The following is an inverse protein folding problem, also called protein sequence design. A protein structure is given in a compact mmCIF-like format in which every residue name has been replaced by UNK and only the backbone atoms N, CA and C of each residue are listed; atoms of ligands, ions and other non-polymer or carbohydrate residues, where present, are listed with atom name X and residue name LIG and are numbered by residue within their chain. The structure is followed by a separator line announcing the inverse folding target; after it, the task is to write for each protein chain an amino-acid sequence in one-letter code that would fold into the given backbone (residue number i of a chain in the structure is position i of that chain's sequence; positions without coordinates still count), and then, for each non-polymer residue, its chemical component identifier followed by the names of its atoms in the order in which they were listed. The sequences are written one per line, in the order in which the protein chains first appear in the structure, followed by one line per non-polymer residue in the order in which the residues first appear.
data_IF_165765496933
#
_entry.id   IF_165765496933
#
_cell.length_a   1.000
_cell.length_b   1.000
_cell.length_c   1.000
_cell.angle_alpha   90.00
_cell.angle_beta   90.00
_cell.angle_gamma   90.00
#
_symmetry.space_group_name_H-M   'P 1'
#
loop_
_entity.id
_entity.type
_entity.pdbx_description
1 polymer ?
#
# COMPACT_ATOMS: atom_id res chain seq x y z
N UNK A 1 33.06 45.34 11.51
CA UNK A 1 33.14 44.32 11.12
C UNK A 1 32.27 43.41 11.83
N UNK A 2 31.48 43.25 11.19
CA UNK A 2 30.11 41.99 11.53
C UNK A 2 30.32 41.32 13.03
N UNK A 3 29.47 41.48 13.97
CA UNK A 3 29.25 40.92 15.10
C UNK A 3 27.67 40.27 14.71
N UNK A 4 27.11 40.04 13.70
CA UNK A 4 26.08 39.96 13.35
C UNK A 4 25.67 37.98 12.68
N UNK A 5 26.87 37.52 12.21
CA UNK A 5 27.03 36.61 11.68
C UNK A 5 26.72 35.10 12.53
N UNK A 6 26.64 35.54 13.86
CA UNK A 6 26.58 34.25 14.85
C UNK A 6 25.49 33.75 14.91
N UNK A 7 24.45 34.65 14.72
CA UNK A 7 23.33 33.81 15.42
C UNK A 7 21.83 33.29 14.00
N UNK A 8 22.58 33.62 12.85
CA UNK A 8 22.00 32.72 12.06
C UNK A 8 22.09 31.15 11.69
N UNK A 9 22.57 30.77 12.14
CA UNK A 9 23.13 29.12 11.96
C UNK A 9 22.90 28.09 12.67
N UNK A 10 21.95 28.32 13.45
CA UNK A 10 21.23 27.74 14.94
C UNK A 10 20.18 26.61 13.98
N UNK A 11 19.43 27.30 12.98
CA UNK A 11 18.28 26.99 12.58
C UNK A 11 18.25 25.79 11.34
N UNK A 12 19.61 24.95 11.21
CA UNK A 12 19.58 24.14 9.96
C UNK A 12 20.78 22.82 10.63
N UNK A 13 20.64 23.09 12.04
CA UNK A 13 21.17 21.16 12.73
C UNK A 13 19.93 20.82 13.59
N UNK A 14 19.70 19.52 13.06
CA UNK A 14 18.53 18.82 13.68
C UNK A 14 17.52 18.67 13.75
N UNK A 15 16.51 17.85 12.56
CA UNK A 15 15.25 17.48 12.23
C UNK A 15 14.86 16.52 13.61
N UNK A 16 15.70 16.43 14.29
CA UNK A 16 15.16 14.73 15.60
C UNK A 16 16.19 15.87 16.79
N UNK A 17 15.77 16.28 17.19
CA UNK A 17 16.10 16.85 18.84
C UNK A 17 16.36 15.58 19.44
N UNK A 18 17.54 14.83 19.92
CA UNK A 18 17.36 13.73 20.22
C UNK A 18 17.12 14.01 22.05
N UNK A 19 15.58 13.64 22.56
CA UNK A 19 14.94 13.66 23.74
C UNK A 19 15.85 13.88 24.79
N UNK A 20 16.10 14.93 26.05
CA UNK A 20 16.76 14.79 26.83
C UNK A 20 16.22 13.52 27.79
N UNK A 21 17.11 12.09 28.10
CA UNK A 21 17.03 11.39 28.25
C UNK A 21 16.39 11.87 30.04
N UNK A 22 16.65 12.98 30.76
CA UNK A 22 16.09 13.60 31.70
C UNK A 22 14.63 13.63 32.08
N UNK A 23 13.96 14.03 31.39
CA UNK A 23 12.57 14.57 31.65
C UNK A 23 11.42 12.81 30.68
N UNK A 24 12.28 11.66 30.62
CA UNK A 24 11.65 10.45 30.34
C UNK A 24 11.66 9.66 31.48
N UNK A 25 12.11 10.14 32.52
CA UNK A 25 12.00 9.54 33.66
C UNK A 25 10.51 10.01 34.50
N UNK A 26 10.20 11.35 34.19
CA UNK A 26 8.58 11.67 34.76
C UNK A 26 7.35 10.65 33.76
N UNK A 27 7.89 10.24 32.87
CA UNK A 27 6.69 9.83 31.98
C UNK A 27 6.30 7.93 32.83
N UNK A 28 7.29 7.60 33.87
CA UNK A 28 6.90 6.70 34.13
C UNK A 28 5.78 6.60 35.21
N UNK A 29 4.51 5.19 35.01
CA UNK A 29 3.27 5.78 35.05
C UNK A 29 2.18 6.57 34.34
N UNK A 30 2.04 7.41 33.40
CA UNK A 30 1.03 7.30 32.22
C UNK A 30 0.41 6.25 31.78
N UNK A 31 -1.12 6.21 31.98
CA UNK A 31 -1.65 4.71 31.20
C UNK A 31 -2.01 5.20 29.96
N UNK A 32 -0.85 5.43 29.25
CA UNK A 32 -0.94 6.18 27.81
C UNK A 32 -0.90 4.73 27.12
N UNK A 33 -1.96 4.39 26.44
CA UNK A 33 -2.22 3.52 25.52
C UNK A 33 -1.22 4.11 23.83
N UNK A 34 -0.05 3.50 23.87
CA UNK A 34 0.53 3.58 22.85
C UNK A 34 -0.14 3.22 21.62
N UNK A 35 -0.66 1.83 21.73
CA UNK A 35 -1.52 0.79 20.52
C UNK A 35 -2.24 2.09 19.74
N UNK A 36 -3.15 2.45 20.85
CA UNK A 36 -4.50 3.54 20.38
C UNK A 36 -4.00 4.42 19.78
N UNK A 37 -2.83 4.94 19.98
CA UNK A 37 -3.00 6.37 19.70
C UNK A 37 -2.02 5.97 18.14
N UNK A 38 -1.46 5.45 18.00
CA UNK A 38 -0.92 4.54 16.73
C UNK A 38 -1.42 4.17 15.70
N UNK A 39 -2.71 4.02 15.94
CA UNK A 39 -3.85 3.36 15.49
C UNK A 39 -3.47 1.74 14.25
N UNK A 40 -3.81 2.03 13.20
CA UNK A 40 -3.21 1.41 12.08
C UNK A 40 -1.81 1.37 11.61
N UNK A 41 -1.31 2.53 12.27
CA UNK A 41 0.21 2.58 11.75
C UNK A 41 0.07 3.14 10.42
N UNK A 42 -0.99 3.56 9.34
CA UNK A 42 -1.16 4.07 7.77
C UNK A 42 -0.37 5.38 7.85
N UNK A 43 -0.59 5.93 9.11
CA UNK A 43 -0.64 7.71 8.78
C UNK A 43 1.01 7.61 9.20
N UNK A 44 1.48 6.83 9.32
CA UNK A 44 3.56 6.65 9.33
C UNK A 44 3.87 6.46 8.01
N UNK A 45 4.56 7.31 7.65
CA UNK A 45 5.66 7.46 6.64
C UNK A 45 6.40 5.75 6.21
N UNK A 46 6.83 5.56 7.66
CA UNK A 46 7.83 4.61 7.56
C UNK A 46 6.82 3.36 6.90
N UNK A 47 5.87 3.26 7.20
CA UNK A 47 5.02 1.91 7.05
C UNK A 47 4.88 2.19 5.39
N UNK A 48 3.97 3.52 5.31
CA UNK A 48 3.65 3.46 3.67
C UNK A 48 4.12 4.06 2.77
N UNK A 49 5.62 4.69 3.08
CA UNK A 49 6.73 4.24 1.85
C UNK A 49 6.84 3.16 1.34
N UNK A 50 7.20 1.84 1.91
CA UNK A 50 7.44 0.68 0.97
C UNK A 50 6.16 0.34 0.66
N UNK A 51 4.61 0.48 1.11
CA UNK A 51 3.59 0.07 0.41
C UNK A 51 3.33 0.81 -0.89
N UNK A 52 3.60 2.05 -1.20
CA UNK A 52 3.73 2.69 -2.25
C UNK A 52 4.14 2.22 -2.89
N UNK A 53 5.84 2.16 -2.68
CA UNK A 53 6.87 1.53 -3.51
C UNK A 53 6.06 0.75 -4.35
N UNK A 54 5.66 -0.60 -3.37
CA UNK A 54 5.32 -1.84 -3.89
C UNK A 54 3.87 -1.78 -4.85
N UNK A 55 3.03 -0.78 -4.66
CA UNK A 55 1.90 -0.27 -5.27
C UNK A 55 2.33 0.40 -6.59
N UNK A 56 3.21 0.89 -6.87
CA UNK A 56 3.94 1.36 -7.95
C UNK A 56 4.39 -0.24 -9.02
N UNK A 57 5.90 -0.39 -8.13
CA UNK A 57 6.19 -1.66 -9.15
C UNK A 57 5.44 -2.72 -8.95
N UNK A 58 4.45 -3.59 -8.59
CA UNK A 58 3.47 -4.28 -8.99
C UNK A 58 2.66 -4.31 -10.26
N UNK A 59 2.68 -2.76 -10.53
CA UNK A 59 1.54 -2.53 -11.82
C UNK A 59 2.66 -2.62 -12.83
N UNK A 60 3.84 -2.15 -12.70
CA UNK A 60 4.91 -2.38 -14.05
C UNK A 60 5.06 -3.89 -14.81
N UNK A 61 4.75 -4.85 -13.52
CA UNK A 61 4.58 -6.59 -14.01
C UNK A 61 3.80 -6.95 -15.28
N UNK A 62 4.17 -6.90 -16.24
CA UNK A 62 3.07 -7.88 -17.60
C UNK A 62 2.49 -8.87 -17.03
N UNK A 63 0.74 -8.97 -16.60
CA UNK A 63 0.01 -9.92 -16.14
C UNK A 63 0.13 -10.92 -17.75
N UNK A 64 0.54 -12.24 -17.40
CA UNK A 64 0.12 -13.24 -18.27
C UNK A 64 -0.45 -14.60 -18.24
N UNK A 65 -0.95 -15.20 -18.82
CA UNK A 65 -2.36 -16.34 -19.03
C UNK A 65 -0.85 -17.29 -19.73
N UNK A 66 -0.15 -18.44 -18.81
CA UNK A 66 0.74 -19.10 -19.44
C UNK A 66 -0.43 -20.92 -19.52
N UNK A 67 -0.21 -21.67 -20.80
CA UNK A 67 -0.84 -22.70 -20.88
C UNK A 67 0.72 -23.79 -20.58
N UNK A 68 0.45 -24.91 -19.57
CA UNK A 68 1.39 -25.73 -19.47
C UNK A 68 0.44 -27.12 -20.13
N UNK A 69 1.62 -27.99 -21.23
CA UNK A 69 1.29 -28.38 -21.87
C UNK A 69 2.59 -29.81 -21.85
N UNK A 70 2.61 -30.64 -20.95
CA UNK A 70 3.45 -31.68 -20.46
C UNK A 70 4.97 -30.75 -20.21
N UNK A 71 6.42 -30.97 -21.09
CA UNK A 71 7.27 -29.69 -21.27
C UNK A 71 7.29 -28.66 -20.99
N UNK A 72 6.10 -28.38 -21.83
CA UNK A 72 6.10 -27.27 -22.95
C UNK A 72 5.25 -26.02 -22.15
N UNK A 73 5.67 -24.66 -21.94
CA UNK A 73 4.99 -23.66 -21.13
C UNK A 73 4.50 -22.51 -22.69
N UNK A 74 3.50 -22.54 -22.96
CA UNK A 74 2.93 -22.07 -23.97
C UNK A 74 2.47 -20.48 -23.18
N UNK A 75 2.45 -19.43 -23.91
CA UNK A 75 2.10 -17.79 -23.19
C UNK A 75 0.31 -18.13 -23.97
N UNK A 76 -0.77 -17.93 -23.52
CA UNK A 76 -2.30 -17.78 -23.73
C UNK A 76 -1.88 -16.05 -24.26
N UNK A 77 -1.78 -16.07 -25.58
CA UNK A 77 -2.19 -14.38 -25.95
C UNK A 77 -4.02 -14.26 -25.92
N UNK A 78 -4.34 -13.04 -25.85
CA UNK A 78 -5.13 -12.42 -25.84
C UNK A 78 -6.32 -13.31 -24.94
N UNK A 79 -5.84 -13.64 -23.75
CA UNK A 79 -6.88 -14.19 -23.16
C UNK A 79 -8.10 -13.13 -22.25
N UNK A 80 -9.50 -13.53 -22.07
CA UNK A 80 -10.47 -12.69 -21.37
C UNK A 80 -9.85 -12.05 -19.91
N UNK A 81 -9.58 -12.82 -19.20
CA UNK A 81 -8.61 -12.86 -17.25
C UNK A 81 -7.91 -11.29 -17.97
N UNK A 82 -6.97 -11.26 -18.75
CA UNK A 82 -6.36 -10.25 -19.14
C UNK A 82 -6.35 -8.87 -19.08
N UNK A 83 -7.85 -8.79 -20.15
CA UNK A 83 -8.39 -7.63 -20.70
C UNK A 83 -9.29 -7.70 -19.39
N UNK A 84 -10.41 -8.23 -18.57
CA UNK A 84 -10.74 -8.44 -17.09
C UNK A 84 -10.14 -7.29 -16.41
N UNK A 85 -9.15 -8.04 -15.94
CA UNK A 85 -8.01 -7.37 -14.89
C UNK A 85 -7.33 -6.01 -15.34
N UNK A 86 -6.94 -5.87 -16.65
CA UNK A 86 -6.36 -4.33 -17.00
C UNK A 86 -7.78 -3.23 -16.90
N UNK A 87 -9.27 -3.79 -17.44
CA UNK A 87 -10.38 -3.03 -17.38
C UNK A 87 -11.45 -4.01 -16.12
N UNK A 88 -11.01 -3.85 -14.87
CA UNK A 88 -11.87 -4.41 -14.34
C UNK A 88 -13.50 -4.29 -14.20
N UNK A 89 -13.73 -2.96 -14.02
CA UNK A 89 -14.80 -2.44 -14.06
C UNK A 89 -14.89 -0.75 -14.82
N UNK A 90 -16.05 -0.76 -14.73
CA UNK A 90 -16.37 1.06 -15.34
C UNK A 90 -15.42 2.71 -14.60
N UNK A 91 -15.47 1.91 -13.42
CA UNK A 91 -15.28 2.98 -12.49
C UNK A 91 -13.46 3.15 -12.33
N UNK A 92 -12.95 2.14 -12.57
CA UNK A 92 -11.29 2.17 -11.98
C UNK A 92 -10.41 1.35 -13.17
N UNK A 93 -9.16 1.41 -13.70
CA UNK A 93 -8.73 0.32 -14.14
C UNK A 93 -7.68 -0.55 -13.28
N UNK A 94 -7.34 -1.58 -13.96
CA UNK A 94 -6.47 -2.60 -13.29
C UNK A 94 -5.12 -2.32 -12.27
N UNK A 95 -4.61 -1.16 -12.68
CA UNK A 95 -3.62 -0.35 -11.60
C UNK A 95 -3.95 0.13 -10.20
N UNK A 96 -5.10 0.48 -10.58
CA UNK A 96 -5.96 1.02 -9.24
C UNK A 96 -6.98 -0.52 -8.50
N UNK A 97 -7.17 -1.23 -9.05
CA UNK A 97 -7.59 -2.42 -8.36
C UNK A 97 -6.08 -3.21 -7.93
N UNK A 98 -5.06 -3.26 -8.47
CA UNK A 98 -3.90 -3.91 -7.90
C UNK A 98 -3.67 -2.77 -7.16
N UNK A 99 -3.09 -1.59 -7.35
CA UNK A 99 -2.88 -1.13 -5.89
C UNK A 99 -3.75 -0.96 -4.58
N UNK A 100 -5.05 -1.10 -4.43
CA UNK A 100 -5.92 -0.94 -3.31
C UNK A 100 -5.64 -2.53 -2.96
N UNK A 101 -5.56 -3.67 -3.94
CA UNK A 101 -5.22 -5.25 -3.13
C UNK A 101 -4.44 -5.17 -2.95
N UNK A 102 -3.23 -4.54 -2.91
CA UNK A 102 -1.47 -4.58 -1.91
C UNK A 102 -2.15 -4.20 -0.87
N UNK A 103 -2.62 -2.50 -1.01
CA UNK A 103 -2.58 -2.02 0.01
C UNK A 103 -3.53 -2.84 1.54
N UNK A 104 -4.91 -3.17 0.85
CA UNK A 104 -5.03 -4.15 1.97
C UNK A 104 -4.31 -5.11 2.22
N UNK A 105 -4.20 -6.01 1.64
CA UNK A 105 -3.24 -7.26 2.12
C UNK A 105 -1.67 -6.84 2.65
N UNK A 106 -1.16 -5.53 2.70
CA UNK A 106 0.16 -5.57 3.35
C UNK A 106 -0.05 -4.88 4.90
N UNK A 107 -1.22 -4.14 4.97
CA UNK A 107 -1.90 -3.82 5.94
C UNK A 107 -2.54 -4.33 6.98
N UNK A 108 -3.21 -5.10 6.63
CA UNK A 108 -4.27 -5.76 6.89
C UNK A 108 -4.15 -7.48 7.05
N UNK A 109 -3.40 -7.93 6.14
CA UNK A 109 -2.87 -9.56 5.87
C UNK A 109 -4.02 -9.81 5.05
N UNK A 110 -4.82 -9.35 4.71
CA UNK A 110 -6.31 -10.15 3.10
C UNK A 110 -6.44 -9.12 2.97
N UNK A 111 -7.55 -9.43 1.58
CA UNK A 111 -7.72 -8.62 0.52
C UNK A 111 -8.62 -9.56 -0.30
N UNK A 112 -9.94 -8.60 -0.64
CA UNK A 112 -11.05 -9.14 -1.56
C UNK A 112 -11.08 -8.43 -2.53
N UNK A 113 -11.77 -9.50 -3.89
CA UNK A 113 -12.42 -9.11 -5.08
C UNK A 113 -13.87 -9.17 -4.96
N UNK A 114 -14.56 -8.79 -5.52
CA UNK A 114 -15.88 -8.99 -5.10
C UNK A 114 -16.20 -9.45 -7.34
N UNK A 115 -16.85 -10.64 -7.35
CA UNK A 115 -16.88 -11.10 -8.83
C UNK A 115 -18.35 -11.01 -9.23
N UNK A 116 -18.29 -10.09 -10.47
CA UNK A 116 -20.04 -9.69 -10.40
C UNK A 116 -19.75 -10.71 -11.89
N UNK A 117 -20.81 -11.48 -11.79
CA UNK A 117 -21.31 -12.63 -13.20
C UNK A 117 -22.35 -12.07 -14.09
N UNK A 118 -21.90 -12.65 -15.61
CA UNK A 118 -23.37 -12.42 -16.62
C UNK A 118 -24.30 -13.80 -16.13
N UNK A 119 -25.17 -13.24 -17.20
CA UNK A 119 -26.20 -14.59 -17.01
C UNK A 119 -25.88 -16.16 -17.24
N UNK A 120 -24.83 -15.98 -17.94
CA UNK A 120 -24.12 -17.18 -18.02
C UNK A 120 -23.07 -17.83 -17.36
N UNK A 121 -22.97 -17.25 -16.45
CA UNK A 121 -21.78 -17.36 -14.92
C UNK A 121 -20.48 -16.26 -15.28
N UNK A 122 -20.39 -16.45 -16.28
CA UNK A 122 -18.77 -15.75 -16.86
C UNK A 122 -18.65 -14.48 -15.62
N UNK A 123 -17.66 -14.21 -14.91
CA UNK A 123 -16.95 -13.20 -14.51
C UNK A 123 -16.90 -11.94 -15.52
N UNK A 124 -17.63 -11.58 -15.30
CA UNK A 124 -17.65 -10.12 -16.17
C UNK A 124 -16.94 -8.68 -15.28
N UNK A 125 -17.07 -8.22 -14.21
CA UNK A 125 -16.08 -7.29 -13.77
C UNK A 125 -16.00 -7.77 -12.30
N UNK A 126 -15.05 -7.13 -11.93
CA UNK A 126 -14.22 -7.40 -10.55
C UNK A 126 -13.86 -5.88 -9.75
N UNK A 127 -14.55 -6.05 -8.54
CA UNK A 127 -14.59 -5.16 -7.53
C UNK A 127 -14.05 -5.71 -6.44
N UNK A 128 -12.81 -4.25 -5.98
CA UNK A 128 -12.11 -4.16 -4.90
C UNK A 128 -12.91 -3.75 -3.97
N UNK A 129 -12.68 -5.18 -2.69
CA UNK A 129 -13.42 -4.62 -0.93
C UNK A 129 -12.33 -4.21 0.04
N UNK A 130 -13.28 -3.26 0.29
CA UNK A 130 -11.65 -2.71 1.37
C UNK A 130 -11.44 -3.86 2.52
N UNK A 131 -10.71 -4.12 3.44
CA UNK A 131 -10.57 -4.78 3.73
C UNK A 131 -12.00 -4.82 5.36
N UNK A 132 -11.55 -3.71 5.78
CA UNK A 132 -12.30 -3.23 6.70
C UNK A 132 -14.07 -2.71 6.53
N UNK A 133 -14.44 -3.52 5.32
CA UNK A 133 -15.39 -3.73 5.11
C UNK A 133 -16.44 -5.18 5.38
N UNK A 134 -15.58 -6.17 5.23
CA UNK A 134 -15.60 -7.73 5.68
C UNK A 134 -15.44 -8.08 6.79
#
# INVERSE_FOLDING_TARGET
MNLFKAFTKAFTAMRHTGASNFLLGFLSRTKFDYAKEVGTGIDSSVVTAPVQWIQRAITEARLRVIRRKDDEIEEVVDHDLVALIDTPNPAYSGLHLWSATVFSYLTAGNAYWLKIRNGGGKVVELWYVPHWMM
#
